data_IF_054949778470
#
_entry.id   IF_054949778470
#
_cell.length_a   1.000
_cell.length_b   1.000
_cell.length_c   1.000
_cell.angle_alpha   90.00
_cell.angle_beta   90.00
_cell.angle_gamma   90.00
#
_symmetry.space_group_name_H-M   'P 1'
#
loop_
_entity.id
_entity.type
_entity.pdbx_description
1 polymer ?
#
# COMPACT_ATOMS: atom_id res chain seq x y z
N UNK A 1 -11.91 3.42 -2.14
CA UNK A 1 -11.65 4.05 -4.11
C UNK A 1 -12.69 3.09 -4.75
N UNK A 2 -13.02 3.02 -6.00
CA UNK A 2 -14.01 2.23 -6.63
C UNK A 2 -13.95 0.89 -7.27
N UNK A 3 -12.18 1.08 -7.92
CA UNK A 3 -11.48 0.25 -8.65
C UNK A 3 -9.88 0.71 -8.70
N UNK A 4 -9.09 -0.53 -8.54
CA UNK A 4 -7.82 -0.19 -9.16
C UNK A 4 -7.41 -1.71 -10.13
N UNK A 5 -6.29 -1.72 -10.48
CA UNK A 5 -5.67 -2.22 -11.27
C UNK A 5 -4.39 -2.13 -11.45
N UNK A 6 -3.70 -3.22 -11.56
CA UNK A 6 -1.52 -3.10 -11.95
C UNK A 6 -1.81 -3.61 -13.10
N UNK A 7 -1.24 -2.50 -14.20
CA UNK A 7 -0.69 -3.23 -15.89
C UNK A 7 0.88 -3.81 -15.77
N UNK A 8 1.36 -4.57 -16.36
CA UNK A 8 2.39 -4.54 -16.93
C UNK A 8 2.86 -5.15 -18.59
N UNK A 9 3.41 -4.37 -18.95
CA UNK A 9 3.70 -4.06 -20.32
C UNK A 9 2.18 -4.55 -21.03
N UNK A 10 1.54 -3.27 -21.16
CA UNK A 10 -0.12 -3.93 -21.18
C UNK A 10 -0.86 -4.91 -21.08
N UNK A 11 -0.06 -6.02 -20.17
CA UNK A 11 -1.30 -6.86 -19.49
C UNK A 11 -1.40 -6.52 -17.92
N UNK A 12 -2.77 -7.00 -17.82
CA UNK A 12 -3.37 -6.56 -16.47
C UNK A 12 -2.70 -7.86 -15.19
N UNK A 13 -2.57 -7.40 -13.96
CA UNK A 13 -1.88 -8.61 -13.63
C UNK A 13 -2.56 -8.81 -12.39
N UNK A 14 -3.30 -7.44 -11.89
CA UNK A 14 -3.98 -7.86 -10.98
C UNK A 14 -5.08 -6.79 -10.75
N UNK A 15 -6.28 -6.99 -10.33
CA UNK A 15 -7.31 -5.95 -10.39
C UNK A 15 -8.55 -6.17 -8.84
N UNK A 16 -9.01 -5.05 -8.18
CA UNK A 16 -9.83 -5.13 -7.72
C UNK A 16 -10.78 -4.02 -7.97
N UNK A 17 -12.09 -4.43 -7.39
CA UNK A 17 -13.26 -4.13 -7.14
C UNK A 17 -12.72 -2.76 -5.88
N UNK A 18 -14.57 -2.36 -5.46
CA UNK A 18 -14.55 -1.34 -3.69
C UNK A 18 -13.30 -1.64 -2.86
N UNK A 19 -12.62 -1.12 -2.52
CA UNK A 19 -11.73 -1.14 -1.05
C UNK A 19 -10.56 -0.34 -1.32
N UNK A 20 -9.26 -0.69 -0.93
CA UNK A 20 -7.78 0.10 -1.00
C UNK A 20 -7.22 -0.03 -1.52
N UNK A 21 -6.31 1.03 -2.29
CA UNK A 21 -5.46 0.53 -2.99
C UNK A 21 -4.21 1.40 -1.95
N UNK A 22 -3.17 0.53 -1.83
CA UNK A 22 -2.12 0.80 -0.65
C UNK A 22 -0.75 1.09 -1.66
N UNK A 23 -0.32 1.64 -1.61
CA UNK A 23 0.93 2.13 -1.90
C UNK A 23 2.58 2.35 -0.54
N UNK A 24 3.33 1.01 -0.82
CA UNK A 24 3.84 0.83 0.74
C UNK A 24 5.16 1.05 0.54
N UNK A 25 5.90 2.21 1.26
CA UNK A 25 7.26 2.63 0.95
C UNK A 25 7.82 1.88 2.25
N UNK A 26 8.88 0.94 2.04
CA UNK A 26 9.92 0.51 3.46
C UNK A 26 11.18 1.59 3.77
N UNK A 27 11.37 1.97 4.95
CA UNK A 27 12.26 2.25 5.31
C UNK A 27 13.57 1.56 5.68
N UNK A 28 14.89 1.95 5.64
CA UNK A 28 15.77 1.24 6.15
C UNK A 28 15.79 0.33 7.06
N UNK A 29 15.16 1.22 8.41
CA UNK A 29 14.77 0.66 9.72
C UNK A 29 13.84 0.66 10.21
N UNK A 30 12.93 0.15 9.02
CA UNK A 30 11.78 -0.36 9.56
C UNK A 30 11.98 -2.02 10.15
N UNK A 31 11.03 -2.17 11.24
CA UNK A 31 10.95 -3.89 11.46
C UNK A 31 9.48 -4.30 11.56
N UNK A 32 9.38 -5.75 12.36
CA UNK A 32 8.27 -6.17 12.24
C UNK A 32 7.03 -5.56 12.81
N UNK A 33 7.95 -4.61 14.08
CA UNK A 33 6.96 -3.48 14.82
C UNK A 33 6.00 -2.78 13.92
N UNK A 34 6.82 -2.03 12.95
CA UNK A 34 6.06 -1.29 11.86
C UNK A 34 4.99 -1.93 11.02
N UNK A 35 5.30 -3.41 10.87
CA UNK A 35 4.32 -3.74 10.46
C UNK A 35 2.98 -4.34 10.53
N UNK A 36 2.96 -4.71 12.26
CA UNK A 36 1.93 -5.09 12.60
C UNK A 36 0.86 -3.76 12.56
N UNK A 37 1.96 -2.61 12.80
CA UNK A 37 1.24 -1.05 13.50
C UNK A 37 0.59 -0.79 12.30
N UNK A 38 1.19 -0.83 10.93
CA UNK A 38 0.23 -0.36 9.70
C UNK A 38 -0.88 -1.18 9.30
N UNK A 39 -0.56 -2.51 9.64
CA UNK A 39 -1.48 -3.56 9.18
C UNK A 39 -2.73 -3.31 10.16
N UNK A 40 -2.15 -2.96 11.64
CA UNK A 40 -3.80 -2.83 12.73
C UNK A 40 -4.19 -1.41 12.42
N UNK A 41 -3.79 -0.76 12.23
CA UNK A 41 -4.22 0.92 11.89
C UNK A 41 -4.77 0.69 10.44
N UNK A 42 -4.99 0.41 9.81
CA UNK A 42 -5.09 0.15 8.04
C UNK A 42 -6.71 -0.45 7.97
N UNK A 43 -6.61 -1.90 8.53
CA UNK A 43 -7.31 -2.63 9.22
C UNK A 43 -8.99 -2.10 9.19
N UNK A 44 -8.35 -1.13 10.48
CA UNK A 44 -9.62 -0.39 11.30
C UNK A 44 -10.02 0.72 11.41
N UNK A 45 -9.39 1.65 10.35
CA UNK A 45 -9.37 2.74 9.89
C UNK A 45 -11.20 3.04 9.13
N UNK A 46 -11.71 3.82 9.77
CA UNK A 46 -13.19 3.94 9.61
C UNK A 46 -13.13 4.78 8.37
N UNK A 47 -13.30 4.64 7.32
CA UNK A 47 -12.99 5.71 6.13
C UNK A 47 -13.82 5.08 4.96
N UNK A 48 -15.00 4.53 5.11
CA UNK A 48 -16.03 3.74 4.31
C UNK A 48 -17.56 4.83 4.57
N UNK A 49 -18.18 4.56 3.45
CA UNK A 49 -19.74 4.99 3.36
C UNK A 49 -19.82 6.70 4.23
N UNK A 50 -20.96 7.23 4.20
CA UNK A 50 -21.44 8.35 4.45
C UNK A 50 -20.70 8.60 6.51
N UNK A 51 -20.59 9.56 6.42
CA UNK A 51 -19.82 9.73 8.04
C UNK A 51 -18.76 9.37 8.20
N UNK A 52 -17.74 8.36 7.47
CA UNK A 52 -16.33 7.53 7.72
C UNK A 52 -17.04 6.79 8.90
N UNK A 53 -18.17 6.00 8.87
CA UNK A 53 -18.30 4.83 9.47
C UNK A 53 -18.04 3.45 9.51
N UNK A 54 -17.81 2.99 8.39
CA UNK A 54 -17.04 1.70 8.79
C UNK A 54 -15.44 1.19 8.19
N UNK A 55 -14.63 0.21 8.57
CA UNK A 55 -13.70 0.08 8.28
C UNK A 55 -13.94 -0.54 6.57
N UNK A 56 -12.32 -0.96 5.84
CA UNK A 56 -12.75 -2.20 5.11
C UNK A 56 -12.96 -3.57 5.66
N UNK A 57 -12.50 -3.54 6.45
CA UNK A 57 -13.11 -5.20 6.94
C UNK A 57 -14.75 -4.89 7.21
N UNK A 58 -15.27 -3.85 7.73
CA UNK A 58 -16.93 -3.88 7.74
C UNK A 58 -17.46 -3.80 6.32
N UNK A 59 -16.80 -3.33 5.27
CA UNK A 59 -17.62 -3.26 3.92
C UNK A 59 -17.08 -4.60 3.26
N UNK A 60 -16.32 -5.49 4.02
CA UNK A 60 -15.68 -6.62 3.05
C UNK A 60 -15.32 -6.58 1.42
N UNK A 61 -14.80 -5.29 1.71
CA UNK A 61 -13.83 -4.98 0.33
C UNK A 61 -12.70 -5.80 0.05
N UNK A 62 -11.82 -5.26 -0.71
CA UNK A 62 -10.67 -5.80 -1.37
C UNK A 62 -9.48 -4.83 -1.23
N UNK A 63 -8.47 -5.36 -1.65
CA UNK A 63 -7.44 -4.75 -1.20
C UNK A 63 -5.83 -4.94 -1.50
N UNK A 64 -5.49 -4.21 -2.86
CA UNK A 64 -4.62 -4.20 -3.14
C UNK A 64 -2.97 -3.25 -3.04
N UNK A 65 -2.05 -4.44 -2.68
CA UNK A 65 -1.17 -3.81 -2.01
C UNK A 65 0.20 -3.42 -3.53
N UNK A 66 0.61 -2.57 -3.17
CA UNK A 66 1.76 -2.24 -4.59
C UNK A 66 3.08 -1.34 -3.58
N UNK A 67 4.11 -1.85 -3.60
CA UNK A 67 5.73 -2.12 -3.15
C UNK A 67 5.53 -0.28 -4.09
N UNK A 68 6.37 0.61 -3.20
CA UNK A 68 6.58 1.89 -3.84
C UNK A 68 7.50 2.50 -2.91
N UNK A 69 8.97 2.46 -3.64
CA UNK A 69 9.99 2.76 -2.76
C UNK A 69 10.30 4.06 -2.99
N UNK A 70 9.87 4.82 -3.97
CA UNK A 70 9.86 6.91 -4.14
C UNK A 70 8.97 7.25 -3.04
N UNK A 71 8.05 6.59 -1.79
CA UNK A 71 7.93 6.86 -1.14
C UNK A 71 8.37 7.57 0.41
N UNK A 72 9.76 6.58 0.17
CA UNK A 72 11.23 7.30 1.27
C UNK A 72 11.75 8.38 0.20
N UNK A 73 11.55 8.95 -0.67
CA UNK A 73 12.17 9.90 -1.46
C UNK A 73 12.37 11.03 -0.45
N UNK A 74 13.67 11.63 0.05
CA UNK A 74 14.48 12.83 0.39
C UNK A 74 14.15 14.06 -0.45
N UNK A 75 13.24 14.75 -0.42
CA UNK A 75 13.30 16.17 -1.03
C UNK A 75 13.48 17.26 -0.65
N UNK A 76 14.23 17.14 0.70
CA UNK A 76 14.59 18.34 1.53
C UNK A 76 16.18 19.67 0.76
N UNK A 77 16.91 18.93 -0.07
CA UNK A 77 18.06 19.10 -0.53
C UNK A 77 18.01 18.92 -2.12
N UNK A 78 17.78 20.01 -3.02
CA UNK A 78 17.68 20.74 -4.27
C UNK A 78 16.36 19.72 -4.94
N UNK A 79 16.26 19.74 -6.21
CA UNK A 79 15.80 19.06 -6.49
C UNK A 79 15.44 17.64 -7.26
N UNK A 80 16.97 16.68 -6.97
CA UNK A 80 16.97 15.28 -7.49
C UNK A 80 16.01 15.06 -5.93
N UNK A 81 15.42 14.01 -6.14
CA UNK A 81 15.19 13.44 -4.78
C UNK A 81 15.91 12.52 -4.48
N UNK A 82 16.38 12.03 -3.34
CA UNK A 82 17.02 10.67 -2.92
C UNK A 82 17.14 9.97 -1.96
N UNK A 83 16.87 8.26 -2.43
CA UNK A 83 15.87 7.87 -2.11
C UNK A 83 16.80 6.18 -0.94
N UNK A 84 18.20 6.98 -0.71
CA UNK A 84 18.99 6.30 0.32
C UNK A 84 18.57 6.07 1.62
N UNK A 85 17.32 6.57 2.19
CA UNK A 85 16.39 6.09 3.33
C UNK A 85 15.70 4.78 2.58
N UNK A 86 15.50 4.26 1.61
CA UNK A 86 14.97 3.54 1.42
C UNK A 86 15.68 2.06 1.75
N UNK A 87 14.48 0.78 2.00
CA UNK A 87 15.60 -0.28 2.64
C UNK A 87 16.08 -0.66 1.10
N UNK A 88 17.06 -1.44 1.19
CA UNK A 88 17.71 -2.25 0.04
C UNK A 88 17.07 -3.19 -0.65
N UNK A 89 16.21 -3.27 -1.56
CA UNK A 89 15.85 -3.99 -2.64
C UNK A 89 15.43 -5.53 -2.08
N UNK A 90 16.40 -6.28 -2.26
CA UNK A 90 16.46 -7.51 -1.55
C UNK A 90 15.67 -8.12 -0.70
N UNK A 91 16.12 -6.59 0.83
CA UNK A 91 15.25 -6.65 1.72
C UNK A 91 14.16 -6.43 1.76
N UNK A 92 13.85 -5.31 1.43
CA UNK A 92 12.77 -4.54 0.97
C UNK A 92 11.74 -5.62 0.41
N UNK A 93 11.66 -6.67 -0.66
CA UNK A 93 10.91 -7.24 -1.09
C UNK A 93 10.62 -8.72 0.00
N UNK A 94 11.56 -8.76 0.82
CA UNK A 94 11.06 -10.13 1.94
C UNK A 94 9.77 -9.38 3.03
N UNK A 95 10.30 -8.26 3.48
CA UNK A 95 9.62 -7.59 4.08
C UNK A 95 7.92 -7.27 3.48
N UNK A 96 8.45 -6.68 2.46
CA UNK A 96 6.79 -6.49 1.61
C UNK A 96 5.90 -8.12 1.39
N UNK A 97 6.50 -9.09 1.06
CA UNK A 97 6.00 -10.49 1.24
C UNK A 97 5.47 -10.58 2.83
N UNK A 98 6.33 -10.11 3.64
CA UNK A 98 5.82 -10.41 4.76
C UNK A 98 4.05 -9.76 5.01
N UNK A 99 4.72 -8.14 4.84
CA UNK A 99 3.32 -7.68 4.86
C UNK A 99 1.97 -8.14 3.71
N UNK A 100 2.47 -8.71 3.48
CA UNK A 100 1.30 -9.53 1.94
C UNK A 100 0.97 -10.69 3.04
N UNK A 101 1.48 -11.17 3.80
CA UNK A 101 0.95 -12.71 4.29
C UNK A 101 0.40 -11.68 5.30
N UNK A 102 0.46 -10.58 6.15
CA UNK A 102 0.04 -10.21 7.37
C UNK A 102 -1.18 -9.95 6.76
N UNK A 103 -1.60 -9.22 5.52
CA UNK A 103 -2.96 -8.82 5.24
C UNK A 103 -3.58 -9.69 4.67
N UNK A 104 -3.21 -10.91 4.63
CA UNK A 104 -4.02 -12.16 4.05
C UNK A 104 -4.75 -12.56 5.42
N UNK A 105 -4.02 -12.50 6.73
CA UNK A 105 -4.66 -13.21 8.04
C UNK A 105 -5.81 -12.30 8.04
N UNK A 106 -6.24 -11.18 7.34
CA UNK A 106 -7.99 -10.54 7.50
C UNK A 106 -8.70 -11.41 6.88
N UNK A 107 -8.50 -12.25 5.47
CA UNK A 107 -9.55 -12.96 5.12
C UNK A 107 -10.39 -12.20 4.05
N UNK A 108 -9.95 -10.67 3.76
CA UNK A 108 -10.63 -9.97 2.77
C UNK A 108 -9.54 -10.55 1.34
N UNK A 109 -10.30 -10.09 0.09
CA UNK A 109 -9.44 -10.22 -1.20
C UNK A 109 -8.15 -9.85 -1.36
N UNK A 110 -7.00 -10.31 -1.07
CA UNK A 110 -5.60 -9.36 -1.44
C UNK A 110 -4.59 -9.77 -2.45
N UNK A 111 -4.67 -8.51 -2.99
CA UNK A 111 -4.01 -8.52 -4.66
C UNK A 111 -2.77 -7.92 -4.59
N UNK A 112 -1.75 -7.76 -5.09
CA UNK A 112 -0.72 -6.98 -5.63
C UNK A 112 -0.11 -6.68 -6.74
N UNK A 113 0.88 -5.80 -6.74
CA UNK A 113 1.55 -5.37 -8.21
C UNK A 113 2.81 -6.73 -8.19
N UNK A 114 3.85 -6.14 -8.56
CA UNK A 114 4.80 -7.27 -9.32
C UNK A 114 5.96 -6.29 -8.26
N UNK A 115 6.75 -6.91 -6.98
CA UNK A 115 8.48 -6.18 -6.46
C UNK A 115 8.97 -6.36 -7.55
N UNK A 116 9.31 -4.26 -7.66
CA UNK A 116 10.96 -4.70 -8.77
C UNK A 116 10.10 -4.10 -10.08
N UNK A 117 8.84 -3.67 -10.74
CA UNK A 117 8.12 -4.26 -12.36
C UNK A 117 8.10 -2.56 -12.04
N UNK A 118 8.56 -1.98 -13.50
CA UNK A 118 7.44 -1.36 -13.82
C UNK A 118 5.78 -1.23 -14.02
N UNK A 119 5.43 -0.42 -13.15
CA UNK A 119 4.07 -1.01 -13.25
C UNK A 119 3.26 0.49 -13.67
N UNK A 120 2.07 0.31 -14.68
CA UNK A 120 1.06 1.02 -14.51
C UNK A 120 0.02 0.93 -13.82
N UNK A 121 -0.28 1.63 -12.80
CA UNK A 121 -1.59 1.55 -11.80
C UNK A 121 -2.60 2.39 -12.38
N UNK A 122 -3.95 1.97 -12.44
CA UNK A 122 -5.33 2.68 -12.73
C UNK A 122 -6.10 2.49 -11.77
N UNK A 123 -6.67 3.70 -11.34
CA UNK A 123 -8.07 3.84 -10.10
C UNK A 123 -8.67 4.68 -10.24
N UNK A 124 -9.88 4.49 -9.92
CA UNK A 124 -10.97 5.27 -9.90
C UNK A 124 -11.27 5.45 -8.02
N UNK A 125 -11.04 6.57 -7.83
CA UNK A 125 -10.52 7.04 -5.91
C UNK A 125 -12.17 7.90 -6.14
N UNK A 126 -12.68 7.62 -5.11
CA UNK A 126 -13.93 8.39 -4.57
C UNK A 126 -13.29 9.37 -3.47
N UNK A 127 -13.00 10.34 -4.33
CA UNK A 127 -12.36 11.92 -3.07
C UNK A 127 -13.82 11.62 -1.97
N UNK A 128 -13.70 12.69 -1.26
CA UNK A 128 -12.01 12.95 -0.76
C UNK A 128 -10.50 12.23 -0.80
N UNK A 129 -10.90 11.20 -0.30
CA UNK A 129 -10.42 9.92 0.99
C UNK A 129 -8.84 9.66 0.17
N UNK A 130 -7.95 10.10 0.47
CA UNK A 130 -6.55 9.81 0.15
C UNK A 130 -6.27 9.71 1.53
N UNK A 131 -5.16 9.02 1.99
CA UNK A 131 -4.49 9.24 3.28
C UNK A 131 -3.06 8.31 3.97
N UNK A 132 -2.53 9.10 4.28
CA UNK A 132 -0.94 8.98 4.46
C UNK A 132 -0.96 8.76 6.07
N UNK A 133 0.13 7.20 5.81
CA UNK A 133 0.35 6.66 7.12
C UNK A 133 2.03 6.58 7.40
N UNK A 134 2.34 7.38 8.70
CA UNK A 134 4.37 6.89 8.85
C UNK A 134 3.80 6.14 10.48
N UNK A 135 4.48 4.28 9.69
CA UNK A 135 4.75 3.98 11.70
C UNK A 135 5.25 4.93 12.67
N UNK A 136 6.57 5.68 12.39
CA UNK A 136 7.28 6.31 12.86
C UNK A 136 6.71 8.05 13.43
N UNK A 137 5.55 8.27 12.96
CA UNK A 137 5.02 9.46 13.42
C UNK A 137 3.86 9.00 14.82
#
# INVERSE_FOLDING_TARGET
MDSAKVKISNKTISSINSGLLIFIGIYFNDTSDDINKLYNKIINLRIFEENNKFSIRDIAGEILLVSQFTLCANTKKGNRPSFKDAMEPEKAEIIFNTIVDKFKESKLKIQTGQFGAFMDVSLKNKGPMTIMLDTKI
#
